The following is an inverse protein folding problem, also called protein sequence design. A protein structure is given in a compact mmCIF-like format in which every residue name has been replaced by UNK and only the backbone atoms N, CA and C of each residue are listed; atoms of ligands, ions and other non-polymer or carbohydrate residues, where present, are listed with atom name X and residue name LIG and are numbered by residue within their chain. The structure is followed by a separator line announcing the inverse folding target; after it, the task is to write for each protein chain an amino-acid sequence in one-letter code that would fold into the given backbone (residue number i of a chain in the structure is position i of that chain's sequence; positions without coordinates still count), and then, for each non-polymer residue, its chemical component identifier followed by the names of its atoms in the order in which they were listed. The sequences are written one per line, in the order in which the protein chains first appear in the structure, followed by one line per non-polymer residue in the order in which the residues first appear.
data_IF_560755606084
#
_entry.id   IF_560755606084
#
_cell.length_a   1.000
_cell.length_b   1.000
_cell.length_c   1.000
_cell.angle_alpha   90.00
_cell.angle_beta   90.00
_cell.angle_gamma   90.00
#
_symmetry.space_group_name_H-M   'P 1'
#
loop_
_entity.id
_entity.type
_entity.pdbx_description
1 polymer ?
#
# COMPACT_ATOMS: atom_id res chain seq x y z
N UNK A 1 9.58 -2.08 15.81
CA UNK A 1 8.24 -1.55 15.63
C UNK A 1 7.26 -2.64 15.05
N UNK A 2 6.46 -2.58 15.45
CA UNK A 2 5.71 -3.84 15.30
C UNK A 2 4.25 -3.12 14.09
N UNK A 3 3.45 -3.32 13.30
CA UNK A 3 2.67 -2.83 12.67
C UNK A 3 1.38 -2.11 12.56
N UNK A 4 1.21 -2.19 14.39
CA UNK A 4 -0.01 -1.94 15.23
C UNK A 4 0.29 -0.57 15.26
N UNK A 5 1.96 -0.08 15.72
CA UNK A 5 2.23 1.12 16.17
C UNK A 5 2.65 1.86 14.66
N UNK A 6 3.01 1.50 13.95
CA UNK A 6 3.21 2.36 12.59
C UNK A 6 2.01 2.97 11.96
N UNK A 7 0.78 1.84 12.20
CA UNK A 7 -0.39 2.41 11.77
C UNK A 7 -1.06 3.74 12.54
N UNK A 8 -0.83 3.25 13.66
CA UNK A 8 -1.46 4.48 14.89
C UNK A 8 -0.55 6.09 14.55
N UNK A 9 0.42 6.29 13.79
CA UNK A 9 1.16 7.45 13.71
C UNK A 9 0.85 7.98 11.62
N UNK A 10 0.27 7.23 11.22
CA UNK A 10 -0.25 7.39 10.07
C UNK A 10 -1.27 7.94 9.86
N UNK A 11 -2.26 8.94 9.17
CA UNK A 11 -3.64 9.90 9.14
C UNK A 11 -4.80 8.51 8.48
N UNK A 12 -5.77 8.81 9.50
CA UNK A 12 -6.60 8.07 8.86
C UNK A 12 -6.96 8.00 7.43
N UNK A 13 -6.94 9.32 6.61
CA UNK A 13 -7.39 9.36 5.58
C UNK A 13 -6.04 8.93 4.44
N UNK A 14 -4.91 8.33 4.74
CA UNK A 14 -4.37 7.61 4.22
C UNK A 14 -4.46 6.83 3.49
N UNK A 15 -4.17 6.27 2.19
CA UNK A 15 -4.22 4.78 1.59
C UNK A 15 -2.87 4.33 2.14
N UNK A 16 -3.32 2.81 2.66
CA UNK A 16 -2.07 2.26 3.25
C UNK A 16 -2.32 0.69 2.19
N UNK A 17 -1.17 -0.04 1.63
CA UNK A 17 -0.60 -1.10 1.17
C UNK A 17 0.17 -1.66 2.16
N UNK A 18 -0.45 -2.87 2.36
CA UNK A 18 0.75 -3.78 3.69
C UNK A 18 1.31 -4.91 2.79
N UNK A 19 1.95 -5.08 2.54
CA UNK A 19 2.80 -6.55 2.06
C UNK A 19 4.02 -7.45 3.30
N UNK A 20 3.46 -8.67 3.10
CA UNK A 20 3.65 -9.44 4.25
C UNK A 20 4.83 -10.54 3.48
N UNK A 21 6.06 -10.21 3.52
CA UNK A 21 7.24 -10.97 3.50
C UNK A 21 7.11 -11.85 4.22
N UNK A 22 7.29 -12.96 3.52
CA UNK A 22 7.83 -14.35 3.66
C UNK A 22 9.22 -14.94 3.20
N UNK A 23 9.87 -16.16 3.49
CA UNK A 23 11.41 -16.61 3.02
C UNK A 23 11.03 -16.34 1.33
N UNK A 24 10.21 -16.74 0.39
CA UNK A 24 10.16 -17.02 -1.01
C UNK A 24 8.80 -16.29 -1.55
N UNK A 25 8.53 -15.09 -0.93
CA UNK A 25 7.38 -14.61 -1.70
C UNK A 25 7.12 -13.42 -0.57
N UNK A 26 5.94 -12.12 -1.31
CA UNK A 26 5.45 -11.04 -0.79
C UNK A 26 3.87 -10.92 -1.20
N UNK A 27 3.56 -10.97 -0.30
CA UNK A 27 1.64 -10.90 -0.73
C UNK A 27 1.08 -9.69 0.09
N UNK A 28 -0.08 -8.98 -0.83
CA UNK A 28 -0.39 -8.06 -0.29
C UNK A 28 -1.70 -8.74 0.73
N UNK A 29 -1.54 -7.93 1.60
CA UNK A 29 -2.74 -8.69 3.04
C UNK A 29 -3.63 -7.43 3.26
N UNK A 30 -3.03 -5.90 2.74
CA UNK A 30 -4.43 -5.26 2.71
C UNK A 30 -4.19 -3.84 1.56
N UNK A 31 -4.87 -3.25 1.00
CA UNK A 31 -4.59 -2.10 -0.04
C UNK A 31 -5.74 -1.19 0.08
N UNK A 32 -5.89 -0.02 0.84
CA UNK A 32 -7.55 0.75 0.99
C UNK A 32 -6.76 2.02 2.22
N UNK A 33 -7.90 2.34 2.36
CA UNK A 33 -7.49 3.77 3.52
C UNK A 33 -7.31 2.98 4.81
N UNK A 34 -6.58 3.75 5.54
CA UNK A 34 -5.70 3.24 7.04
C UNK A 34 -7.28 2.80 7.64
N UNK A 35 -8.16 4.18 8.05
CA UNK A 35 -9.45 3.90 8.54
C UNK A 35 -10.16 2.34 8.65
N UNK A 36 -9.59 1.54 7.35
CA UNK A 36 -10.44 0.52 7.08
C UNK A 36 -9.55 -0.80 7.80
N UNK A 37 -8.25 -0.56 8.15
CA UNK A 37 -7.48 -1.49 8.50
C UNK A 37 -7.91 -1.59 10.66
N UNK A 38 -7.57 -0.22 10.54
CA UNK A 38 -7.66 0.12 12.22
C UNK A 38 -8.65 1.85 12.31
N UNK A 39 -9.42 1.31 13.08
CA UNK A 39 -10.43 3.16 13.67
C UNK A 39 -9.56 4.18 14.46
N UNK A 40 -10.12 5.21 14.80
CA UNK A 40 -9.41 6.18 15.37
C UNK A 40 -9.04 5.52 16.67
N UNK A 41 -9.44 4.81 17.43
CA UNK A 41 -9.35 4.30 18.26
C UNK A 41 -8.80 2.90 18.81
N UNK A 42 -7.78 3.02 17.21
CA UNK A 42 -6.80 1.65 16.97
C UNK A 42 -7.35 0.37 17.13
N UNK A 43 -8.54 0.17 17.12
CA UNK A 43 -9.37 -0.81 17.14
C UNK A 43 -9.47 -1.54 15.69
N UNK A 44 -9.52 -3.00 15.45
CA UNK A 44 -9.27 -3.48 14.50
C UNK A 44 -10.26 -3.31 13.36
N UNK A 45 -10.28 -2.30 11.83
CA UNK A 45 -11.40 -2.76 10.89
C UNK A 45 -11.58 -4.27 10.33
N UNK A 46 -12.71 -4.38 9.99
CA UNK A 46 -13.27 -5.69 9.29
C UNK A 46 -12.35 -6.32 8.19
N UNK A 47 -11.34 -5.81 7.83
CA UNK A 47 -10.45 -6.03 6.32
C UNK A 47 -9.04 -6.23 6.64
N UNK A 48 -8.22 -6.56 7.78
CA UNK A 48 -7.15 -6.97 7.74
C UNK A 48 -7.48 -7.89 8.96
N UNK A 49 -6.41 -9.26 8.73
CA UNK A 49 -6.37 -9.88 9.94
C UNK A 49 -5.87 -9.61 10.91
N UNK A 50 -6.42 -9.75 12.22
CA UNK A 50 -6.00 -9.32 13.81
C UNK A 50 -4.17 -9.94 13.74
N UNK A 51 -3.92 -10.93 13.41
CA UNK A 51 -2.54 -11.03 13.19
C UNK A 51 -1.80 -10.51 12.84
N UNK A 52 -1.46 -10.19 11.96
CA UNK A 52 -0.43 -9.02 11.28
C UNK A 52 -0.34 -7.57 11.90
N UNK A 53 -1.59 -7.25 13.03
CA UNK A 53 -0.81 -6.08 13.95
C UNK A 53 0.35 -5.98 14.63
N UNK A 54 0.47 -7.57 15.09
CA UNK A 54 1.70 -8.19 16.31
C UNK A 54 2.99 -8.10 15.03
N UNK A 55 3.05 -7.93 13.42
CA UNK A 55 4.31 -8.56 12.90
C UNK A 55 5.31 -7.06 12.74
N UNK A 56 6.15 -7.70 12.78
CA UNK A 56 7.24 -6.27 12.43
C UNK A 56 7.36 -5.58 11.18
N UNK A 57 7.34 -4.33 11.23
CA UNK A 57 7.61 -3.60 10.08
C UNK A 57 9.43 -3.74 9.68
N UNK A 58 9.22 -4.21 8.05
CA UNK A 58 10.54 -4.25 8.00
C UNK A 58 11.07 -2.39 6.85
N UNK A 59 10.09 -2.52 6.35
CA UNK A 59 10.27 -1.45 5.33
C UNK A 59 8.92 -0.44 5.36
N UNK A 60 9.15 0.75 5.33
CA UNK A 60 7.86 1.73 4.68
C UNK A 60 8.51 2.53 3.60
N UNK A 61 7.31 2.61 2.66
CA UNK A 61 7.51 3.88 1.71
C UNK A 61 6.60 4.51 1.07
N UNK A 62 7.11 5.55 0.48
CA UNK A 62 5.58 6.58 -0.25
C UNK A 62 5.58 6.28 -1.97
N UNK A 63 4.61 5.54 -2.21
CA UNK A 63 4.35 5.22 -3.71
C UNK A 63 3.95 6.76 -4.23
N UNK A 64 3.94 7.05 -5.39
CA UNK A 64 3.25 7.66 -6.24
C UNK A 64 3.13 6.98 -6.99
N UNK A 65 1.83 7.24 -7.48
CA UNK A 65 0.59 6.19 -8.56
C UNK A 65 0.44 7.41 -9.79
N UNK A 66 1.12 7.64 -10.51
CA UNK A 66 0.47 9.15 -11.63
C UNK A 66 -0.56 7.99 -12.69
N UNK A 67 -1.71 8.55 -12.66
CA UNK A 67 -2.86 7.93 -13.80
C UNK A 67 -3.73 8.92 -14.74
N UNK A 68 -4.23 8.36 -15.87
CA UNK A 68 -4.89 8.86 -16.81
C UNK A 68 -6.28 9.19 -16.03
N UNK A 69 -6.29 10.64 -15.72
CA UNK A 69 -8.11 10.68 -15.23
C UNK A 69 -9.25 9.76 -15.48
N UNK A 70 -8.95 9.61 -16.91
CA UNK A 70 -10.01 8.88 -17.70
C UNK A 70 -9.63 7.48 -18.48
N UNK A 71 -8.65 7.03 -18.14
CA UNK A 71 -7.78 5.56 -18.43
C UNK A 71 -8.75 4.44 -19.08
N UNK A 72 -10.17 4.16 -17.59
CA UNK A 72 -10.82 3.00 -17.92
C UNK A 72 -11.95 3.32 -19.31
N UNK A 73 -12.24 4.83 -19.42
CA UNK A 73 -13.29 5.57 -20.26
C UNK A 73 -12.42 5.25 -21.84
N UNK A 74 -11.42 5.52 -21.70
CA UNK A 74 -10.46 5.51 -22.94
C UNK A 74 -10.40 4.03 -23.39
N UNK A 75 -10.50 3.13 -22.65
CA UNK A 75 -9.51 2.08 -22.61
C UNK A 75 -8.48 1.27 -23.18
N UNK A 76 -7.83 2.43 -22.16
CA UNK A 76 -6.15 1.96 -22.19
C UNK A 76 -5.53 1.05 -21.47
N UNK A 77 -4.68 0.34 -22.36
CA UNK A 77 -4.10 -0.77 -21.91
C UNK A 77 -2.36 -0.05 -21.34
N UNK A 78 -1.89 -0.66 -20.39
CA UNK A 78 -0.81 -0.34 -19.39
C UNK A 78 0.39 0.70 -20.68
N UNK A 79 1.18 1.44 -19.85
CA UNK A 79 2.23 2.16 -20.15
C UNK A 79 3.07 2.12 -21.10
N UNK A 80 2.55 2.64 -22.79
CA UNK A 80 3.44 2.25 -23.99
C UNK A 80 4.77 3.41 -23.40
N UNK A 81 6.33 3.18 -24.34
CA UNK A 81 7.09 3.80 -24.59
C UNK A 81 7.42 5.29 -24.55
N UNK A 82 7.99 6.27 -23.57
CA UNK A 82 7.71 7.14 -24.22
C UNK A 82 7.23 7.94 -25.05
N UNK A 83 8.13 7.84 -26.52
CA UNK A 83 8.40 7.69 -27.99
C UNK A 83 6.63 7.73 -28.48
N UNK A 84 5.50 6.52 -27.85
CA UNK A 84 5.17 6.16 -28.23
C UNK A 84 4.21 6.64 -27.70
N UNK A 85 3.72 8.00 -26.72
CA UNK A 85 2.41 8.05 -25.83
C UNK A 85 2.46 9.49 -26.31
N UNK A 86 0.73 9.83 -26.49
CA UNK A 86 0.80 11.38 -26.34
C UNK A 86 1.17 12.12 -25.04
N UNK A 87 1.60 13.21 -25.59
CA UNK A 87 2.18 14.12 -24.07
C UNK A 87 0.99 14.43 -23.04
N UNK A 88 0.52 13.48 -22.47
CA UNK A 88 -0.54 13.61 -21.46
C UNK A 88 -0.71 15.43 -20.54
N UNK A 89 -1.61 16.06 -20.79
CA UNK A 89 -1.34 17.54 -20.08
C UNK A 89 -1.65 17.44 -18.86
N UNK A 90 -0.64 18.12 -17.94
CA UNK A 90 -0.82 17.68 -16.21
C UNK A 90 -2.42 17.75 -15.80
N UNK A 91 -3.41 18.57 -16.47
CA UNK A 91 -4.91 18.39 -15.99
C UNK A 91 -5.24 16.97 -16.32
N UNK A 92 -4.71 16.52 -17.49
CA UNK A 92 -5.23 14.69 -17.96
C UNK A 92 -4.88 13.43 -17.02
N UNK A 93 -3.89 14.33 -15.84
CA UNK A 93 -3.13 13.30 -14.91
C UNK A 93 -3.87 13.18 -13.40
N UNK A 94 -3.62 12.32 -12.98
CA UNK A 94 -3.90 12.37 -11.79
C UNK A 94 -2.97 11.42 -10.47
N UNK A 95 -2.39 12.15 -9.57
CA UNK A 95 -1.19 11.42 -8.89
C UNK A 95 -1.85 11.28 -7.58
N UNK A 96 -1.83 9.95 -7.16
CA UNK A 96 -2.07 9.57 -5.87
C UNK A 96 -0.81 8.90 -5.11
N UNK A 97 -0.95 9.17 -3.80
CA UNK A 97 0.14 8.58 -2.98
C UNK A 97 -0.81 7.74 -2.13
N UNK A 98 0.45 7.16 -1.90
CA UNK A 98 -0.19 5.80 -0.97
C UNK A 98 1.43 5.61 0.10
N UNK A 99 1.05 4.80 1.20
CA UNK A 99 2.55 3.83 2.12
C UNK A 99 2.23 2.64 1.81
N UNK A 100 3.60 1.71 1.63
CA UNK A 100 3.77 1.02 1.01
C UNK A 100 4.43 0.61 2.72
N UNK A 101 3.87 -0.55 3.25
CA UNK A 101 4.33 -1.11 4.50
C UNK A 101 4.86 -2.71 4.18
N UNK A 102 6.11 -2.93 4.63
CA UNK A 102 6.42 -4.36 4.44
C UNK A 102 6.22 -4.63 5.59
N UNK A 103 5.79 -6.20 5.92
CA UNK A 103 5.87 -6.66 7.39
C UNK A 103 6.84 -8.48 7.36
N UNK A 104 6.76 -8.38 8.41
CA UNK A 104 7.23 -10.03 8.33
C UNK A 104 6.55 -10.10 9.86
N UNK A 105 6.43 -11.83 10.02
CA UNK A 105 6.17 -12.53 11.15
C UNK A 105 7.30 -12.35 12.56
N UNK A 106 7.80 -11.65 13.59
CA UNK A 106 8.68 -11.44 14.32
C UNK A 106 9.10 -13.03 14.89
N UNK A 107 10.08 -13.60 14.15
CA UNK A 107 10.98 -14.59 14.55
C UNK A 107 11.55 -15.45 13.05
N UNK A 108 10.92 -14.77 12.02
CA UNK A 108 10.89 -15.50 10.49
C UNK A 108 12.24 -15.67 9.93
N UNK A 109 13.29 -15.31 10.37
CA UNK A 109 14.35 -15.24 9.50
C UNK A 109 15.38 -15.72 10.64
N UNK A 110 15.18 -16.88 11.50
CA UNK A 110 15.78 -17.94 11.68
C UNK A 110 15.71 -19.23 11.32
N UNK A 111 16.21 -19.40 9.79
CA UNK A 111 16.16 -20.42 9.13
C UNK A 111 17.73 -20.42 8.41
N UNK A 112 18.28 -21.59 8.71
CA UNK A 112 19.80 -21.73 8.82
C UNK A 112 20.19 -21.86 7.34
#
# INVERSE_FOLDING_TARGET
MNLQSQLSVIDHSCRVRILDQRITNTFVVFDSYKALAIDSEGKLGGNLDREYLGYKVLKLRMIPEINHKRAKELGLIESMHPEDTPAYSFSDLELRLYYEITIEKDGATNGT
#
